data_IF_534717334602
#
_entry.id   IF_534717334602
#
_cell.length_a   1.000
_cell.length_b   1.000
_cell.length_c   1.000
_cell.angle_alpha   90.00
_cell.angle_beta   90.00
_cell.angle_gamma   90.00
#
_symmetry.space_group_name_H-M   'P 1'
#
loop_
_entity.id
_entity.type
_entity.pdbx_description
1 polymer ?
#
# COMPACT_ATOMS: atom_id res chain seq x y z
N UNK A 1 5.41 -22.91 24.36
CA UNK A 1 4.95 -22.35 22.92
C UNK A 1 5.88 -21.72 22.26
N UNK A 2 6.59 -20.61 22.55
CA UNK A 2 7.63 -19.76 21.28
C UNK A 2 8.75 -20.82 20.51
N UNK A 3 9.42 -21.39 20.88
CA UNK A 3 10.27 -22.09 19.89
C UNK A 3 9.46 -23.57 19.20
N UNK A 4 8.31 -24.24 19.47
CA UNK A 4 7.70 -24.85 18.82
C UNK A 4 6.45 -24.19 17.83
N UNK A 5 6.05 -22.87 17.95
CA UNK A 5 5.97 -22.09 16.86
C UNK A 5 6.84 -21.93 16.23
N UNK A 6 7.89 -21.55 16.26
CA UNK A 6 9.01 -21.51 15.62
C UNK A 6 8.98 -22.37 14.19
N UNK A 7 9.29 -23.39 14.96
CA UNK A 7 10.24 -24.44 14.15
C UNK A 7 8.25 -25.02 13.34
N UNK A 8 7.23 -24.66 13.63
CA UNK A 8 6.52 -25.29 12.86
C UNK A 8 6.31 -24.06 11.68
N UNK A 9 6.51 -22.68 11.71
CA UNK A 9 6.67 -21.83 10.59
C UNK A 9 7.91 -21.78 9.80
N UNK A 10 8.99 -22.81 10.58
CA UNK A 10 10.12 -22.90 9.54
C UNK A 10 9.54 -24.19 9.08
N UNK A 11 9.15 -25.13 9.25
CA UNK A 11 8.79 -26.01 8.59
C UNK A 11 7.92 -26.16 7.33
N UNK A 12 6.65 -25.36 7.28
CA UNK A 12 6.09 -24.78 6.69
C UNK A 12 6.55 -23.83 5.71
N UNK A 13 7.29 -23.02 5.82
CA UNK A 13 8.18 -22.07 5.07
C UNK A 13 9.12 -23.03 4.30
N UNK A 14 9.74 -24.10 4.71
CA UNK A 14 10.09 -24.95 3.62
C UNK A 14 9.52 -25.78 3.10
N UNK A 15 7.84 -26.02 3.20
CA UNK A 15 7.36 -26.81 2.58
C UNK A 15 6.64 -26.58 1.46
N UNK A 16 6.58 -25.12 1.40
CA UNK A 16 5.89 -23.98 0.58
C UNK A 16 6.81 -24.20 -0.40
N UNK A 17 8.70 -22.80 -0.02
CA UNK A 17 9.07 -23.00 -1.29
C UNK A 17 9.55 -24.46 -1.85
N UNK A 18 9.54 -25.53 -1.66
CA UNK A 18 10.02 -26.91 -2.24
C UNK A 18 8.55 -27.21 -3.01
N UNK A 19 7.41 -27.23 -2.61
CA UNK A 19 6.12 -27.38 -3.60
C UNK A 19 6.22 -25.98 -4.79
N UNK A 20 6.17 -24.96 -4.24
CA UNK A 20 5.95 -23.54 -5.36
C UNK A 20 5.85 -24.22 -6.27
N UNK A 21 7.09 -24.09 -7.45
CA UNK A 21 7.29 -24.29 -8.23
C UNK A 21 6.30 -25.14 -9.51
N UNK A 22 5.56 -26.05 -8.59
CA UNK A 22 5.02 -27.15 -9.46
C UNK A 22 3.71 -27.03 -8.88
N UNK A 23 2.73 -26.32 -7.88
CA UNK A 23 2.20 -26.16 -7.50
C UNK A 23 0.67 -25.92 -8.50
N UNK A 24 0.83 -25.03 -9.58
CA UNK A 24 0.14 -25.04 -11.16
C UNK A 24 -0.60 -26.45 -11.25
N UNK A 25 0.54 -27.26 -11.56
CA UNK A 25 -0.07 -28.38 -12.10
C UNK A 25 -0.08 -29.16 -10.96
N UNK A 26 -0.40 -29.34 -9.82
CA UNK A 26 -1.10 -30.26 -8.92
C UNK A 26 -2.18 -29.56 -8.53
N UNK A 27 -2.33 -28.56 -9.04
CA UNK A 27 -3.73 -27.80 -9.00
C UNK A 27 -4.59 -28.48 -9.91
N UNK A 28 -4.05 -27.89 -11.10
CA UNK A 28 -5.15 -28.36 -11.94
C UNK A 28 -5.01 -29.88 -12.56
N UNK A 29 -3.93 -30.99 -12.00
CA UNK A 29 -4.35 -32.13 -11.98
C UNK A 29 -4.29 -33.62 -13.20
N UNK A 30 -3.95 -32.71 -13.96
CA UNK A 30 -4.25 -33.61 -15.53
C UNK A 30 -2.82 -34.19 -15.96
N UNK A 31 -3.29 -35.19 -16.55
CA UNK A 31 -1.73 -35.62 -17.29
C UNK A 31 -1.00 -35.04 -17.76
N UNK A 32 -1.14 -34.24 -18.52
CA UNK A 32 -0.19 -32.93 -19.05
C UNK A 32 0.39 -32.50 -18.37
N UNK A 33 -0.42 -32.02 -17.49
CA UNK A 33 0.32 -31.06 -16.53
C UNK A 33 1.14 -31.35 -15.73
N UNK A 34 0.96 -32.81 -15.26
CA UNK A 34 1.86 -33.45 -14.88
C UNK A 34 3.33 -33.86 -15.91
N UNK A 35 2.91 -34.53 -16.60
CA UNK A 35 4.15 -34.44 -17.72
C UNK A 35 5.06 -33.28 -18.10
N UNK A 36 4.81 -31.94 -17.95
CA UNK A 36 4.98 -30.59 -18.06
C UNK A 36 5.66 -30.31 -16.78
N UNK A 37 5.31 -30.97 -15.48
CA UNK A 37 5.82 -30.39 -14.63
C UNK A 37 6.82 -31.13 -13.83
N UNK A 38 7.21 -32.92 -14.59
CA UNK A 38 8.19 -33.78 -14.75
C UNK A 38 9.62 -33.33 -15.89
N UNK A 39 8.96 -32.14 -16.65
CA UNK A 39 9.66 -32.07 -17.56
C UNK A 39 10.64 -30.70 -17.44
N UNK A 40 9.74 -29.74 -16.20
CA UNK A 40 10.32 -28.45 -15.76
C UNK A 40 11.59 -28.80 -14.64
N UNK A 41 11.25 -29.47 -13.63
CA UNK A 41 11.74 -30.06 -12.56
C UNK A 41 12.60 -31.42 -12.59
N UNK A 42 12.70 -32.61 -13.33
CA UNK A 42 12.79 -33.67 -13.52
C UNK A 42 12.28 -34.71 -12.79
N UNK A 43 11.84 -35.77 -13.55
CA UNK A 43 10.27 -36.91 -13.01
C UNK A 43 11.05 -37.28 -11.76
N UNK A 44 12.11 -37.57 -11.21
CA UNK A 44 12.05 -37.94 -9.76
C UNK A 44 12.21 -36.95 -8.86
N UNK A 45 12.32 -35.73 -9.28
CA UNK A 45 12.25 -34.48 -7.92
C UNK A 45 10.41 -34.19 -8.17
N UNK A 46 9.73 -34.54 -9.73
CA UNK A 46 8.24 -34.30 -9.40
C UNK A 46 7.45 -35.11 -8.50
N UNK A 47 7.55 -36.57 -8.60
CA UNK A 47 7.22 -37.77 -7.81
C UNK A 47 7.50 -37.45 -6.20
N UNK A 48 8.85 -36.53 -6.02
CA UNK A 48 8.90 -35.86 -4.24
C UNK A 48 7.85 -34.91 -4.14
N UNK A 49 7.79 -34.15 -4.97
CA UNK A 49 6.93 -32.96 -5.15
C UNK A 49 5.54 -33.83 -5.00
N UNK A 50 5.31 -34.57 -5.66
CA UNK A 50 3.66 -34.99 -5.39
C UNK A 50 3.38 -35.71 -4.28
N UNK A 51 4.33 -36.58 -3.68
CA UNK A 51 4.07 -37.47 -2.59
C UNK A 51 3.96 -35.98 -1.57
N UNK A 52 5.11 -35.34 -1.63
CA UNK A 52 4.86 -34.37 -0.19
C UNK A 52 3.13 -33.86 -0.74
N UNK A 53 2.95 -33.06 -1.45
CA UNK A 53 2.04 -32.89 -1.80
C UNK A 53 0.51 -33.70 -1.67
N UNK A 54 0.65 -34.82 -1.46
CA UNK A 54 -0.42 -35.70 -1.59
C UNK A 54 -0.17 -35.95 0.16
N UNK A 55 0.67 -36.08 0.65
CA UNK A 55 0.40 -35.99 2.22
C UNK A 55 -0.24 -35.07 2.86
N UNK A 56 0.03 -33.48 2.60
CA UNK A 56 -0.33 -32.24 2.69
C UNK A 56 -1.65 -32.09 2.64
N UNK A 57 -1.98 -32.68 1.26
CA UNK A 57 -3.38 -32.58 0.98
C UNK A 57 -4.43 -33.84 1.18
N UNK A 58 -3.69 -35.12 2.24
CA UNK A 58 -4.70 -35.84 2.63
C UNK A 58 -5.64 -36.13 3.61
N UNK A 59 -5.49 -34.52 4.38
CA UNK A 59 -7.07 -34.33 5.11
C UNK A 59 -7.53 -33.09 4.68
N UNK A 60 -9.12 -33.34 4.45
CA UNK A 60 -9.63 -32.41 3.99
C UNK A 60 -9.70 -31.42 4.80
N UNK A 61 -9.14 -29.81 3.90
CA UNK A 61 -8.51 -28.88 4.69
C UNK A 61 -9.01 -27.66 3.40
N UNK A 62 -10.34 -27.14 3.25
CA UNK A 62 -10.67 -26.25 2.22
C UNK A 62 -9.63 -25.02 2.13
N UNK A 63 -9.52 -24.35 3.55
CA UNK A 63 -8.70 -23.50 2.87
C UNK A 63 -7.16 -23.33 2.38
N UNK A 64 -6.33 -24.82 2.67
CA UNK A 64 -5.70 -25.24 2.48
C UNK A 64 -5.63 -25.31 0.79
N UNK A 65 -6.39 -25.64 0.46
CA UNK A 65 -7.28 -25.71 -1.07
C UNK A 65 -7.60 -24.62 -2.36
N UNK A 66 -8.09 -23.71 -1.26
CA UNK A 66 -8.03 -22.50 -1.54
C UNK A 66 -6.71 -21.56 -2.03
N UNK A 67 -5.66 -21.64 -0.64
CA UNK A 67 -4.92 -20.78 -0.80
C UNK A 67 -3.89 -21.68 -1.68
N UNK A 68 -3.75 -22.19 -2.27
CA UNK A 68 -3.03 -23.47 -2.93
C UNK A 68 -3.42 -22.76 -4.73
N UNK A 69 -5.10 -22.41 -4.53
CA UNK A 69 -6.07 -22.22 -5.89
C UNK A 69 -5.36 -21.10 -6.00
N UNK A 70 -4.94 -20.15 -5.58
CA UNK A 70 -4.99 -18.33 -5.68
C UNK A 70 -3.49 -18.22 -6.12
N UNK A 71 -2.60 -19.26 -4.96
CA UNK A 71 -1.21 -19.38 -6.30
C UNK A 71 -0.84 -19.62 -7.24
N UNK A 72 -2.15 -20.35 -7.58
CA UNK A 72 -1.87 -20.43 -9.46
C UNK A 72 -2.47 -19.19 -10.25
N UNK A 73 -2.90 -18.60 -9.48
CA UNK A 73 -3.60 -17.40 -10.11
C UNK A 73 -2.50 -16.19 -10.18
N UNK A 74 -1.79 -16.23 -9.13
CA UNK A 74 -0.63 -15.27 -8.29
C UNK A 74 0.24 -15.75 -8.05
N UNK A 75 1.62 -16.49 -8.73
CA UNK A 75 2.72 -17.17 -8.51
C UNK A 75 3.47 -16.24 -8.01
N UNK A 76 3.53 -15.09 -8.53
CA UNK A 76 4.78 -14.24 -7.89
C UNK A 76 4.19 -13.34 -6.86
N UNK A 77 3.24 -13.37 -6.17
CA UNK A 77 2.60 -13.09 -4.95
C UNK A 77 3.05 -12.85 -3.76
N UNK A 78 3.91 -12.10 -3.31
CA UNK A 78 4.44 -12.50 -1.66
C UNK A 78 3.28 -12.61 -0.59
N UNK A 79 2.31 -12.03 -0.86
CA UNK A 79 1.09 -12.36 0.41
C UNK A 79 0.36 -13.67 0.27
N UNK A 80 0.16 -13.74 -1.26
CA UNK A 80 -0.44 -14.97 -2.04
C UNK A 80 0.09 -16.51 -1.44
N UNK A 81 1.98 -15.99 -1.33
CA UNK A 81 2.33 -17.27 -0.86
C UNK A 81 2.14 -17.23 0.27
N UNK A 82 2.53 -15.87 1.13
CA UNK A 82 1.97 -16.04 2.67
C UNK A 82 0.94 -16.61 3.13
N UNK A 83 -0.15 -16.23 2.56
CA UNK A 83 -1.47 -16.68 2.74
C UNK A 83 -1.76 -18.58 2.45
N UNK A 84 -0.97 -19.16 1.89
CA UNK A 84 -0.63 -20.61 1.67
C UNK A 84 0.61 -20.98 3.06
N UNK A 85 1.72 -20.26 3.14
CA UNK A 85 2.19 -20.77 4.20
C UNK A 85 1.58 -20.80 5.66
N UNK A 86 0.51 -19.50 5.86
CA UNK A 86 -0.66 -19.68 7.23
C UNK A 86 -1.22 -20.42 7.27
N UNK A 87 -1.70 -20.89 5.82
CA UNK A 87 -2.63 -22.20 5.47
C UNK A 87 -2.11 -23.43 6.11
N UNK A 88 -0.79 -24.19 5.96
CA UNK A 88 0.06 -25.00 6.48
C UNK A 88 0.39 -24.87 7.52
N UNK A 89 0.40 -23.91 8.54
CA UNK A 89 1.20 -23.75 9.65
C UNK A 89 -0.50 -24.25 10.44
N UNK A 90 -1.50 -23.54 10.28
CA UNK A 90 -2.90 -23.92 10.87
C UNK A 90 -3.22 -25.76 10.37
N UNK A 91 -2.59 -25.96 9.47
CA UNK A 91 -3.20 -27.33 9.11
C UNK A 91 -2.13 -28.65 9.94
N UNK A 92 -1.04 -27.62 10.12
CA UNK A 92 -0.09 -28.53 11.25
C UNK A 92 -0.29 -28.01 12.63
N UNK A 93 -1.02 -27.19 13.09
CA UNK A 93 -1.28 -26.80 14.61
C UNK A 93 -2.40 -27.53 15.06
N UNK A 94 -3.53 -27.96 13.99
CA UNK A 94 -4.93 -28.42 13.69
C UNK A 94 -4.57 -30.40 14.10
N UNK A 95 -3.42 -30.57 13.30
CA UNK A 95 -3.07 -32.08 13.19
C UNK A 95 -1.72 -31.91 13.50
N UNK A 96 -0.88 -32.45 14.53
CA UNK A 96 0.38 -32.76 15.13
C UNK A 96 1.22 -33.73 14.51
N UNK A 97 0.50 -34.93 14.05
CA UNK A 97 0.84 -35.98 13.40
C UNK A 97 1.23 -35.82 12.35
N UNK A 98 0.26 -34.87 11.47
CA UNK A 98 0.63 -34.55 9.83
C UNK A 98 2.38 -33.63 9.76
N UNK A 99 2.04 -32.94 11.49
CA UNK A 99 3.53 -31.90 11.10
C UNK A 99 4.48 -32.68 11.53
N UNK A 100 4.44 -34.15 12.10
CA UNK A 100 5.63 -34.88 12.25
C UNK A 100 6.07 -35.81 11.11
N UNK A 101 4.94 -36.56 10.33
CA UNK A 101 5.02 -37.03 9.14
C UNK A 101 6.01 -36.16 8.00
N UNK A 102 5.10 -34.76 7.96
CA UNK A 102 5.72 -33.72 7.26
C UNK A 102 7.32 -33.49 7.13
N UNK A 103 7.53 -33.17 8.96
CA UNK A 103 9.40 -33.04 9.19
C UNK A 103 9.83 -34.21 8.70
N UNK A 104 9.29 -35.43 8.66
CA UNK A 104 10.62 -36.15 8.88
C UNK A 104 10.49 -36.48 7.02
N UNK A 105 9.57 -36.23 6.87
CA UNK A 105 9.52 -36.18 4.91
C UNK A 105 10.91 -35.33 4.69
N UNK A 106 10.33 -34.22 4.73
CA UNK A 106 11.34 -33.23 4.54
C UNK A 106 12.93 -33.53 5.24
N UNK A 107 13.13 -34.04 6.33
CA UNK A 107 14.45 -34.39 6.82
C UNK A 107 15.07 -35.77 6.05
N UNK A 108 14.90 -36.01 5.04
CA UNK A 108 15.13 -37.01 4.20
C UNK A 108 16.21 -36.47 3.60
N UNK A 109 17.93 -37.21 3.55
CA UNK A 109 18.24 -37.06 3.24
C UNK A 109 18.83 -36.18 1.25
N UNK A 110 18.04 -37.26 0.44
CA UNK A 110 17.76 -36.54 -0.93
C UNK A 110 16.95 -35.41 -1.23
N UNK A 111 15.86 -35.20 -0.21
CA UNK A 111 14.98 -33.86 -0.04
C UNK A 111 16.54 -32.53 0.53
N UNK A 112 16.96 -32.59 1.43
CA UNK A 112 18.12 -32.05 2.12
C UNK A 112 19.17 -31.40 1.00
N UNK A 113 19.36 -32.19 0.28
CA UNK A 113 20.49 -32.42 -1.12
C UNK A 113 19.89 -31.12 -2.38
N UNK A 114 18.81 -31.75 -2.35
CA UNK A 114 17.89 -30.63 -3.46
C UNK A 114 17.36 -29.53 -2.98
N UNK A 115 17.17 -29.45 -1.92
CA UNK A 115 16.79 -28.21 -1.44
C UNK A 115 18.03 -27.31 -1.49
N UNK A 116 19.44 -28.12 -0.80
CA UNK A 116 20.89 -27.14 -1.32
C UNK A 116 20.74 -26.60 -2.64
N UNK A 117 20.78 -27.59 -3.50
CA UNK A 117 20.87 -27.58 -4.81
C UNK A 117 20.35 -26.10 -5.39
N UNK A 118 18.61 -25.91 -4.75
CA UNK A 118 17.94 -25.55 -5.15
C UNK A 118 18.14 -23.99 -4.77
N UNK A 119 18.59 -23.95 -3.66
CA UNK A 119 19.28 -22.60 -2.41
C UNK A 119 20.26 -22.31 -3.10
N UNK A 120 21.61 -22.51 -3.70
CA UNK A 120 22.60 -22.62 -4.75
C UNK A 120 22.44 -22.12 -6.05
N UNK A 121 20.85 -22.85 -6.80
CA UNK A 121 20.79 -21.85 -8.15
C UNK A 121 20.18 -20.99 -8.12
N UNK A 122 19.30 -20.21 -6.49
CA UNK A 122 18.38 -19.48 -6.79
C UNK A 122 19.50 -18.15 -6.82
N UNK A 123 20.72 -18.48 -5.35
CA UNK A 123 21.36 -17.20 -5.31
C UNK A 123 22.53 -16.82 -6.17
N UNK A 124 22.81 -17.91 -7.36
CA UNK A 124 23.24 -17.28 -8.45
C UNK A 124 22.41 -16.48 -10.11
N UNK A 125 21.16 -16.96 -10.14
CA UNK A 125 20.11 -16.75 -10.52
C UNK A 125 19.70 -14.84 -9.78
N UNK A 126 19.65 -15.22 -8.31
CA UNK A 126 19.23 -13.43 -7.65
C UNK A 126 20.22 -12.53 -7.43
N UNK A 127 21.60 -12.75 -7.50
CA UNK A 127 22.91 -12.08 -8.20
C UNK A 127 22.65 -11.77 -9.51
N UNK A 128 22.52 -12.59 -10.33
CA UNK A 128 22.29 -12.21 -11.58
C UNK A 128 20.99 -11.15 -11.96
N UNK A 129 20.05 -11.99 -11.51
CA UNK A 129 18.99 -10.96 -11.49
C UNK A 129 18.69 -9.18 -10.99
N UNK A 130 19.57 -9.50 -9.49
CA UNK A 130 20.02 -8.07 -9.24
C UNK A 130 20.71 -7.33 -9.83
N UNK A 131 21.95 -7.85 -10.50
CA UNK A 131 22.69 -6.93 -11.46
C UNK A 131 21.84 -6.32 -12.81
N UNK A 132 21.18 -7.32 -13.24
CA UNK A 132 20.38 -6.85 -14.85
C UNK A 132 19.24 -5.66 -14.06
N UNK A 133 18.58 -5.85 -12.93
CA UNK A 133 17.77 -4.54 -12.24
C UNK A 133 18.33 -3.42 -12.13
N UNK A 134 19.46 -3.75 -11.69
CA UNK A 134 20.44 -2.42 -11.17
C UNK A 134 20.89 -1.74 -12.22
N UNK A 135 21.24 -2.65 -13.56
CA UNK A 135 21.60 -2.19 -15.06
C UNK A 135 20.19 -1.40 -15.67
N UNK A 136 19.13 -1.78 -15.74
CA UNK A 136 18.26 -1.62 -16.15
C UNK A 136 17.37 0.22 -14.77
N UNK A 137 17.62 -0.04 -14.19
CA UNK A 137 17.55 0.65 -13.24
C UNK A 137 18.44 2.17 -13.29
N UNK A 138 19.69 1.88 -13.57
CA UNK A 138 20.48 2.88 -14.13
C UNK A 138 20.07 3.73 -15.40
N UNK A 139 19.49 2.81 -16.66
CA UNK A 139 19.32 3.30 -18.01
C UNK A 139 18.25 3.81 -17.67
N UNK A 140 17.01 3.79 -17.10
CA UNK A 140 16.21 4.52 -16.98
C UNK A 140 16.61 6.04 -16.57
N UNK A 141 17.28 6.16 -15.32
CA UNK A 141 17.87 6.91 -14.67
C UNK A 141 18.27 7.98 -15.74
N UNK A 142 19.20 7.66 -16.54
CA UNK A 142 20.08 8.20 -17.90
C UNK A 142 18.98 8.88 -18.71
N UNK A 143 17.91 8.01 -18.98
CA UNK A 143 17.52 8.28 -20.18
C UNK A 143 16.10 9.42 -19.53
N UNK A 144 16.13 9.90 -18.15
CA UNK A 144 15.10 10.57 -17.59
C UNK A 144 15.83 11.34 -17.06
N UNK A 145 16.83 11.35 -17.12
CA UNK A 145 18.08 12.94 -16.67
C UNK A 145 18.41 13.25 -17.81
N UNK A 146 18.45 12.73 -19.27
CA UNK A 146 18.19 13.41 -20.80
C UNK A 146 17.02 14.09 -20.61
N UNK A 147 16.03 13.73 -20.36
CA UNK A 147 15.12 14.67 -20.94
C UNK A 147 14.84 15.63 -20.04
N UNK A 148 14.88 15.53 -18.98
CA UNK A 148 15.15 16.66 -17.50
C UNK A 148 16.30 17.64 -18.34
N UNK A 149 17.07 17.16 -18.86
CA UNK A 149 18.32 18.41 -19.34
C UNK A 149 17.76 19.26 -20.46
N UNK A 150 16.95 18.46 -21.78
CA UNK A 150 16.95 18.78 -22.74
C UNK A 150 15.36 19.65 -22.32
N UNK A 151 14.45 19.50 -21.26
CA UNK A 151 13.81 20.33 -20.55
C UNK A 151 14.83 22.23 -20.34
N UNK A 152 14.76 21.61 -19.17
CA UNK A 152 16.07 23.05 -18.84
C UNK A 152 16.68 23.88 -19.40
N UNK A 153 17.22 23.03 -20.65
CA UNK A 153 18.24 24.08 -21.66
C UNK A 153 17.22 24.37 -22.46
N UNK A 154 15.82 23.77 -22.74
CA UNK A 154 14.88 24.61 -23.32
C UNK A 154 14.49 26.17 -22.59
N UNK A 155 14.40 25.68 -21.11
CA UNK A 155 13.90 26.83 -20.45
C UNK A 155 14.89 27.86 -20.33
N UNK A 156 16.19 27.73 -20.42
CA UNK A 156 17.13 29.02 -20.26
C UNK A 156 17.43 29.46 -21.21
N UNK A 157 16.96 29.13 -22.67
CA UNK A 157 17.45 30.11 -24.27
C UNK A 157 16.69 31.24 -24.28
N UNK A 158 15.36 31.39 -23.28
CA UNK A 158 14.83 32.48 -23.44
C UNK A 158 15.12 33.50 -22.82
N UNK A 159 16.29 34.53 -23.31
CA UNK A 159 16.85 35.85 -23.09
C UNK A 159 17.17 36.32 -24.23
N UNK A 160 16.18 36.00 -25.63
CA UNK A 160 16.45 37.50 -25.96
C UNK A 160 15.62 37.48 -27.21
N UNK A 161 14.33 37.44 -27.40
CA UNK A 161 13.81 38.11 -28.55
C UNK A 161 12.16 37.94 -28.47
N UNK A 162 10.96 38.38 -29.58
CA UNK A 162 10.26 39.45 -29.64
C UNK A 162 9.03 38.41 -29.76
N UNK A 163 7.91 38.41 -29.13
CA UNK A 163 6.64 38.44 -28.92
C UNK A 163 5.77 37.09 -29.99
N UNK A 164 6.66 36.52 -31.00
CA UNK A 164 5.71 35.72 -31.56
C UNK A 164 6.38 34.56 -31.78
N UNK A 165 7.63 34.48 -31.39
CA UNK A 165 8.66 32.88 -31.01
C UNK A 165 7.56 32.48 -29.47
N UNK A 166 7.08 33.19 -28.86
CA UNK A 166 6.50 32.93 -27.55
C UNK A 166 5.24 31.91 -27.58
N UNK A 167 4.76 31.39 -28.34
CA UNK A 167 4.02 31.05 -28.18
C UNK A 167 4.13 29.35 -29.06
N UNK A 168 5.17 29.56 -30.21
CA UNK A 168 5.47 28.14 -30.50
C UNK A 168 6.70 27.71 -29.52
N UNK A 169 6.91 28.82 -28.90
CA UNK A 169 8.01 27.83 -27.74
C UNK A 169 7.31 27.62 -26.60
N UNK A 170 5.74 28.04 -26.18
CA UNK A 170 5.24 27.71 -25.16
C UNK A 170 4.89 26.56 -25.16
N UNK A 171 4.57 26.39 -26.12
CA UNK A 171 4.00 24.67 -27.08
C UNK A 171 5.22 23.93 -26.88
N UNK A 172 6.27 24.09 -27.18
CA UNK A 172 7.65 23.14 -27.38
C UNK A 172 7.75 22.76 -25.72
N UNK A 173 7.87 23.80 -24.80
CA UNK A 173 7.96 23.71 -23.57
C UNK A 173 6.92 22.76 -22.92
N UNK A 174 5.86 22.71 -23.20
CA UNK A 174 4.32 21.85 -22.67
C UNK A 174 4.34 20.63 -23.07
N UNK A 175 5.19 20.56 -24.62
CA UNK A 175 5.20 18.78 -25.24
C UNK A 175 6.20 18.38 -24.22
N UNK A 176 7.27 19.20 -24.42
CA UNK A 176 8.87 18.51 -23.67
C UNK A 176 7.92 17.88 -22.18
N UNK A 177 7.11 18.62 -21.41
CA UNK A 177 6.57 18.53 -19.88
C UNK A 177 6.16 17.30 -20.08
N UNK A 178 5.29 17.41 -20.89
CA UNK A 178 4.18 15.97 -21.17
C UNK A 178 4.86 14.81 -21.25
N UNK A 179 5.61 14.97 -21.90
CA UNK A 179 6.34 13.88 -22.74
C UNK A 179 7.64 13.09 -21.09
N UNK A 180 8.17 14.16 -20.86
CA UNK A 180 9.18 13.70 -19.16
C UNK A 180 8.12 13.08 -18.39
N UNK A 181 6.80 13.67 -18.28
CA UNK A 181 5.62 13.18 -17.03
C UNK A 181 5.20 11.98 -17.44
N UNK A 182 5.10 12.18 -19.04
CA UNK A 182 4.51 10.34 -19.52
C UNK A 182 6.16 8.90 -19.55
N UNK A 183 6.97 9.66 -19.72
CA UNK A 183 7.40 9.04 -19.08
C UNK A 183 8.17 8.63 -17.40
N UNK A 184 8.01 9.46 -16.86
CA UNK A 184 8.00 9.15 -15.24
C UNK A 184 6.92 8.45 -14.75
N UNK A 185 5.71 8.93 -15.57
CA UNK A 185 4.68 8.00 -15.39
C UNK A 185 4.81 6.57 -15.43
N UNK A 186 5.44 5.96 -16.76
CA UNK A 186 5.18 4.24 -16.95
C UNK A 186 6.98 4.21 -16.14
N UNK A 187 7.61 4.45 -15.55
CA UNK A 187 8.82 4.07 -14.91
C UNK A 187 7.85 2.66 -14.05
N UNK A 188 8.64 1.66 -14.19
CA UNK A 188 7.93 0.39 -13.83
C UNK A 188 8.56 0.31 -11.85
N UNK A 189 9.17 1.37 -11.78
CA UNK A 189 10.16 0.82 -10.27
C UNK A 189 9.53 2.01 -9.24
N UNK A 190 8.67 1.99 -8.46
CA UNK A 190 8.26 2.70 -7.57
C UNK A 190 8.51 3.77 -6.86
N UNK A 191 10.31 3.41 -6.47
CA UNK A 191 11.36 4.45 -6.25
C UNK A 191 11.77 5.33 -7.22
N UNK A 192 12.27 4.42 -8.32
CA UNK A 192 12.39 5.64 -9.11
C UNK A 192 11.19 6.45 -9.90
N UNK A 193 9.96 6.11 -10.22
CA UNK A 193 8.73 6.91 -10.44
C UNK A 193 8.51 7.69 -9.80
N UNK A 194 8.95 7.66 -8.65
CA UNK A 194 8.59 8.48 -6.98
C UNK A 194 9.49 9.41 -7.09
N UNK A 195 11.09 9.45 -7.92
CA UNK A 195 12.36 10.58 -7.81
C UNK A 195 11.88 11.20 -8.72
N UNK A 196 11.72 10.21 -10.14
CA UNK A 196 10.92 11.09 -11.71
C UNK A 196 10.32 12.44 -11.21
N UNK A 197 8.91 11.51 -10.61
CA UNK A 197 7.44 12.67 -10.23
C UNK A 197 8.51 13.81 -9.74
N UNK A 198 8.81 13.42 -8.42
CA UNK A 198 9.44 14.58 -7.82
C UNK A 198 10.13 15.73 -7.96
N UNK A 199 10.71 15.27 -9.01
CA UNK A 199 11.78 16.51 -9.94
C UNK A 199 11.15 17.06 -11.05
N UNK A 200 10.37 16.52 -11.61
CA UNK A 200 8.92 17.18 -12.37
C UNK A 200 8.30 18.43 -11.72
N UNK A 201 7.43 17.94 -10.56
CA UNK A 201 6.41 18.45 -10.02
C UNK A 201 7.11 20.46 -9.50
N UNK A 202 8.12 20.76 -9.46
CA UNK A 202 8.36 22.14 -9.71
C UNK A 202 8.27 22.56 -10.56
N UNK A 203 8.18 22.00 -11.54
CA UNK A 203 8.36 22.63 -13.43
C UNK A 203 6.92 22.81 -13.67
N UNK A 204 5.96 22.55 -13.59
CA UNK A 204 4.26 22.19 -13.42
C UNK A 204 4.40 23.78 -13.33
N UNK A 205 3.92 23.98 -14.64
CA UNK A 205 3.43 25.37 -14.79
C UNK A 205 2.85 25.77 -16.38
N UNK A 206 1.93 26.70 -16.50
CA UNK A 206 1.06 26.95 -17.52
C UNK A 206 -0.31 26.90 -17.78
N UNK A 207 -0.90 26.90 -18.75
CA UNK A 207 -2.32 26.77 -18.81
C UNK A 207 -2.49 25.37 -18.64
N UNK A 208 -1.96 23.85 -18.93
CA UNK A 208 -2.37 23.07 -18.79
C UNK A 208 -2.10 21.99 -17.11
N UNK A 209 -1.53 23.08 -16.15
CA UNK A 209 -0.61 22.87 -15.61
C UNK A 209 -1.56 21.65 -14.37
N UNK A 210 -2.66 22.17 -14.51
CA UNK A 210 -4.06 21.54 -14.03
C UNK A 210 -3.95 19.86 -13.80
N UNK A 211 -4.14 19.59 -15.43
CA UNK A 211 -3.84 18.61 -16.10
C UNK A 211 -2.51 17.75 -15.94
N UNK A 212 -1.40 18.55 -15.86
CA UNK A 212 -0.17 17.52 -15.26
C UNK A 212 -0.13 17.51 -13.77
N UNK A 213 -0.82 18.26 -12.97
CA UNK A 213 -0.79 18.05 -11.48
C UNK A 213 -2.10 16.58 -11.39
N UNK A 214 -2.86 16.70 -11.87
CA UNK A 214 -3.85 15.74 -12.31
C UNK A 214 -2.81 14.12 -12.54
N UNK A 215 -2.46 14.03 -13.85
CA UNK A 215 -1.58 13.14 -13.90
C UNK A 215 -0.36 12.49 -12.99
N UNK A 216 -0.27 13.65 -12.55
CA UNK A 216 1.13 13.23 -11.74
C UNK A 216 0.63 12.62 -10.22
N UNK A 217 -0.50 13.11 -9.75
CA UNK A 217 -1.57 12.44 -8.86
C UNK A 217 -1.60 10.82 -9.08
N UNK A 218 -2.36 10.63 -10.15
CA UNK A 218 -2.92 9.36 -10.94
C UNK A 218 -1.72 8.64 -10.68
N UNK A 219 -0.45 8.95 -11.21
CA UNK A 219 1.22 8.08 -11.36
C UNK A 219 1.31 7.91 -9.81
N UNK A 220 1.26 8.91 -8.98
CA UNK A 220 1.46 8.72 -7.49
C UNK A 220 0.77 7.73 -6.70
N UNK A 221 -0.66 8.17 -6.87
CA UNK A 221 -1.47 6.83 -6.18
C UNK A 221 -1.17 5.40 -6.94
N UNK A 222 -0.68 5.20 -7.98
CA UNK A 222 -0.28 3.79 -8.56
C UNK A 222 1.28 3.22 -7.78
N UNK A 223 1.61 4.27 -6.63
CA UNK A 223 3.47 3.70 -6.59
C UNK A 223 2.55 2.44 -5.10
N UNK A 224 3.19 1.60 -4.91
CA UNK A 224 2.91 0.72 -3.85
C UNK A 224 3.55 1.26 -2.46
N UNK A 225 4.85 1.71 -2.47
CA UNK A 225 5.34 2.38 -1.62
C UNK A 225 4.90 3.69 -0.83
N UNK A 226 4.55 3.78 0.41
CA UNK A 226 3.71 4.72 0.97
C UNK A 226 4.62 6.02 0.94
N UNK A 227 5.91 5.48 1.38
CA UNK A 227 7.07 6.63 1.76
C UNK A 227 7.21 7.54 0.70
N UNK A 228 7.10 6.65 -0.43
CA UNK A 228 7.63 6.89 -1.78
C UNK A 228 6.46 8.03 -2.79
N UNK A 229 5.07 7.45 -2.05
CA UNK A 229 4.03 8.20 -2.10
C UNK A 229 4.18 9.93 -1.66
N UNK A 230 4.39 9.45 -0.47
CA UNK A 230 4.57 10.50 0.70
C UNK A 230 5.78 11.94 -0.26
N UNK A 231 7.08 11.42 -0.38
CA UNK A 231 7.76 11.87 -1.57
C UNK A 231 7.08 12.62 -2.23
N UNK A 232 6.42 12.27 -3.36
CA UNK A 232 5.92 12.72 -4.32
C UNK A 232 4.87 14.05 -3.66
N UNK A 233 3.68 13.56 -3.03
CA UNK A 233 2.86 13.99 -2.51
C UNK A 233 3.40 16.08 -2.10
N UNK A 234 4.32 15.89 -1.45
CA UNK A 234 4.84 16.44 -0.27
C UNK A 234 6.10 17.44 -1.65
N UNK A 235 5.92 16.93 -2.67
CA UNK A 235 6.55 18.14 -3.72
C UNK A 235 5.51 18.81 -4.34
N UNK A 236 4.23 18.34 -4.65
CA UNK A 236 2.95 19.18 -4.95
C UNK A 236 2.46 20.35 -3.61
N UNK A 237 2.89 20.56 -2.44
CA UNK A 237 2.30 21.46 -1.76
C UNK A 237 2.64 23.57 -2.33
N UNK A 238 4.02 23.22 -2.48
CA UNK A 238 4.31 24.51 -3.19
C UNK A 238 3.20 24.77 -4.06
N UNK A 239 2.62 24.04 -5.05
CA UNK A 239 1.38 24.54 -6.04
C UNK A 239 0.26 24.93 -5.50
N UNK A 240 -0.43 24.48 -4.28
CA UNK A 240 -1.22 24.49 -3.19
C UNK A 240 -1.61 26.03 -2.99
N UNK A 241 -0.07 26.71 -2.07
CA UNK A 241 -0.10 27.84 -1.76
C UNK A 241 -0.26 29.00 -2.56
N UNK A 242 -0.85 29.03 -4.13
CA UNK A 242 -0.91 29.81 -5.05
C UNK A 242 -2.26 30.60 -4.91
N UNK A 243 -2.37 31.76 -5.99
CA UNK A 243 -3.98 31.86 -6.65
C UNK A 243 -4.35 30.61 -7.27
N UNK A 244 -5.77 30.73 -7.46
CA UNK A 244 -6.16 29.39 -8.25
C UNK A 244 -6.04 27.97 -7.30
N UNK A 245 -5.78 27.83 -6.18
CA UNK A 245 -5.73 26.53 -5.60
C UNK A 245 -7.24 26.25 -4.86
N UNK A 246 -8.24 26.51 -5.54
CA UNK A 246 -9.54 25.90 -4.91
C UNK A 246 -9.68 25.08 -6.19
N UNK A 247 -9.83 25.57 -7.25
CA UNK A 247 -9.92 24.57 -8.72
C UNK A 247 -8.59 23.78 -8.57
N UNK A 248 -7.45 23.77 -8.26
CA UNK A 248 -6.81 22.93 -8.38
C UNK A 248 -7.03 21.92 -7.34
N UNK A 249 -7.76 22.35 -6.03
CA UNK A 249 -8.07 21.41 -5.20
C UNK A 249 -9.24 20.64 -5.40
N UNK A 250 -10.35 21.29 -5.99
CA UNK A 250 -11.48 20.64 -6.60
C UNK A 250 -11.25 19.71 -7.80
N UNK A 251 -10.58 19.71 -8.55
CA UNK A 251 -9.94 18.80 -9.32
C UNK A 251 -9.46 17.65 -9.48
N UNK A 252 -8.72 17.97 -8.16
CA UNK A 252 -7.81 16.35 -7.18
C UNK A 252 -8.51 15.96 -6.73
N UNK A 253 -9.72 16.44 -5.96
CA UNK A 253 -10.91 15.84 -4.84
C UNK A 253 -12.12 15.15 -6.31
N UNK A 254 -12.61 15.55 -7.54
CA UNK A 254 -12.97 14.71 -8.60
C UNK A 254 -12.16 13.93 -9.40
N UNK A 255 -10.65 13.90 -9.40
CA UNK A 255 -9.91 12.83 -9.66
C UNK A 255 -10.19 11.68 -8.44
N UNK A 256 -10.62 11.57 -7.21
CA UNK A 256 -10.57 10.91 -6.36
C UNK A 256 -10.80 9.38 -6.49
N UNK A 257 -12.08 8.86 -7.37
CA UNK A 257 -12.32 8.20 -7.50
C UNK A 257 -11.39 6.91 -8.48
N UNK A 258 -10.52 7.72 -9.09
CA UNK A 258 -9.60 6.99 -9.77
C UNK A 258 -8.42 6.62 -9.02
N UNK A 259 -8.39 7.05 -7.83
CA UNK A 259 -7.49 6.50 -6.81
C UNK A 259 -7.40 5.07 -5.98
N UNK A 260 -6.86 4.29 -6.88
CA UNK A 260 -7.11 2.68 -6.31
C UNK A 260 -6.75 2.27 -4.89
N UNK A 261 -5.71 3.02 -3.86
CA UNK A 261 -5.54 2.84 -2.37
C UNK A 261 -6.37 3.73 -1.83
N UNK A 262 -6.76 3.33 -0.67
CA UNK A 262 -7.73 3.85 0.34
C UNK A 262 -6.33 4.91 1.26
N UNK A 263 -5.35 4.26 1.21
CA UNK A 263 -4.30 5.20 2.13
C UNK A 263 -3.31 5.94 1.21
N UNK A 264 -3.44 5.67 -0.05
CA UNK A 264 -3.63 7.34 -1.30
C UNK A 264 -4.52 8.30 -0.95
N UNK A 265 -5.50 7.68 -0.78
CA UNK A 265 -6.67 8.63 -0.94
C UNK A 265 -6.65 9.49 0.78
N UNK A 266 -6.67 8.83 1.53
CA UNK A 266 -6.08 9.35 3.20
C UNK A 266 -5.22 10.00 2.62
N UNK A 267 -3.65 10.43 2.60
CA UNK A 267 -2.71 11.19 2.28
C UNK A 267 -2.62 11.95 1.80
N UNK A 268 -3.71 12.40 0.53
CA UNK A 268 -3.72 13.27 -0.61
C UNK A 268 -4.89 13.96 0.41
N UNK A 269 -6.00 13.68 0.93
CA UNK A 269 -6.63 14.68 1.55
C UNK A 269 -5.78 15.38 2.66
N UNK A 270 -5.00 14.30 2.85
CA UNK A 270 -4.59 14.94 4.61
C UNK A 270 -3.62 16.37 4.30
N UNK A 271 -2.93 15.87 3.03
CA UNK A 271 -1.97 16.94 2.03
C UNK A 271 -3.20 18.09 1.49
N UNK A 272 -4.40 17.93 1.62
CA UNK A 272 -5.22 19.11 0.81
C UNK A 272 -5.91 20.20 2.19
N UNK A 273 -5.99 18.93 3.52
CA UNK A 273 -6.45 20.39 4.46
C UNK A 273 -5.92 21.27 5.19
N UNK A 274 -4.48 21.54 5.38
CA UNK A 274 -3.71 22.53 5.48
C UNK A 274 -4.20 23.97 4.39
N UNK A 275 -4.53 23.54 2.96
CA UNK A 275 -5.29 24.25 2.11
C UNK A 275 -6.56 24.88 2.03
N UNK A 276 -7.19 24.14 2.87
CA UNK A 276 -9.20 24.24 3.16
C UNK A 276 -9.59 25.34 4.28
N UNK A 277 -8.13 25.98 5.01
CA UNK A 277 -7.97 26.83 6.01
C UNK A 277 -8.63 27.95 5.00
N UNK A 278 -9.62 28.70 6.04
CA UNK A 278 -10.71 30.09 5.35
C UNK A 278 -11.49 29.49 4.16
N UNK A 279 -11.36 28.61 3.52
CA UNK A 279 -12.26 27.64 2.44
C UNK A 279 -13.66 27.92 3.11
N UNK A 280 -14.81 28.83 2.56
CA UNK A 280 -16.12 28.56 2.79
C UNK A 280 -16.45 28.08 1.82
N UNK A 281 -15.93 27.15 0.75
CA UNK A 281 -16.46 26.92 -0.42
C UNK A 281 -17.27 24.98 0.02
N UNK A 282 -18.44 25.00 0.34
CA UNK A 282 -19.07 24.07 0.18
C UNK A 282 -18.93 22.89 -0.33
N UNK A 283 -18.51 22.94 -1.75
CA UNK A 283 -18.48 22.20 -2.51
C UNK A 283 -17.21 21.44 -2.43
N UNK A 284 -16.64 21.79 -1.98
CA UNK A 284 -14.66 21.90 -1.81
C UNK A 284 -15.01 20.57 -0.56
N UNK A 285 -15.68 20.81 0.21
CA UNK A 285 -16.32 19.96 1.54
C UNK A 285 -16.61 19.39 1.25
N UNK A 286 -17.80 19.04 0.62
CA UNK A 286 -18.13 17.90 0.46
C UNK A 286 -17.90 16.68 -0.30
N UNK A 287 -16.72 17.14 -1.29
CA UNK A 287 -16.18 16.71 -2.44
C UNK A 287 -14.75 15.89 -1.52
N UNK A 288 -14.82 16.48 -0.13
CA UNK A 288 -13.02 16.39 0.83
C UNK A 288 -13.52 14.85 1.25
N UNK A 289 -15.45 14.94 1.50
CA UNK A 289 -16.17 14.51 2.63
C UNK A 289 -16.44 13.11 1.41
N UNK A 290 -16.43 13.18 0.59
CA UNK A 290 -17.00 12.00 -0.56
C UNK A 290 -15.49 11.36 -0.59
N UNK A 291 -14.72 11.92 -0.73
CA UNK A 291 -12.93 11.32 -0.54
C UNK A 291 -12.75 10.16 0.78
N UNK A 292 -13.22 11.02 1.46
CA UNK A 292 -12.92 10.32 2.90
C UNK A 292 -13.92 9.63 3.16
N UNK A 293 -15.14 9.24 2.49
CA UNK A 293 -15.77 7.79 2.20
C UNK A 293 -15.72 6.92 1.74
N UNK A 294 -14.94 7.13 0.81
CA UNK A 294 -14.03 6.31 -0.47
C UNK A 294 -12.60 5.76 0.18
N UNK A 295 -12.67 5.97 1.68
CA UNK A 295 -11.22 5.03 2.62
C UNK A 295 -11.87 3.70 2.35
N UNK A 296 -11.24 2.73 2.00
CA UNK A 296 -11.61 1.12 2.40
C UNK A 296 -11.25 1.28 4.39
N UNK A 297 -10.30 1.47 4.51
CA UNK A 297 -9.63 1.37 5.70
C UNK A 297 -10.35 2.43 6.41
N UNK A 298 -11.49 1.39 7.53
CA UNK A 298 -12.60 2.33 8.94
C UNK A 298 -11.52 3.05 9.47
N UNK A 299 -10.47 2.64 9.76
CA UNK A 299 -9.69 3.35 10.72
C UNK A 299 -8.73 4.83 10.16
N UNK A 300 -8.51 4.94 8.66
CA UNK A 300 -8.62 5.81 8.00
C UNK A 300 -9.31 6.84 7.89
N UNK A 301 -10.55 6.24 7.48
CA UNK A 301 -11.74 6.81 7.50
C UNK A 301 -11.99 8.14 8.33
N UNK A 302 -12.09 7.24 9.73
CA UNK A 302 -12.42 7.61 11.26
C UNK A 302 -11.29 9.29 10.97
N UNK A 303 -10.18 8.91 10.97
CA UNK A 303 -9.25 9.91 11.67
C UNK A 303 -9.13 11.01 9.80
N UNK A 304 -9.62 10.61 8.67
CA UNK A 304 -9.66 11.95 7.83
C UNK A 304 -11.17 12.51 8.00
N UNK A 305 -12.45 11.86 8.30
CA UNK A 305 -13.54 12.27 9.25
C UNK A 305 -12.96 13.66 9.70
N UNK A 306 -12.22 13.22 11.12
CA UNK A 306 -11.85 14.03 12.18
C UNK A 306 -10.87 15.28 11.63
N UNK A 307 -9.71 15.07 10.59
CA UNK A 307 -9.19 16.54 9.93
C UNK A 307 -10.38 17.15 9.29
N UNK A 308 -11.12 16.83 8.89
CA UNK A 308 -12.19 17.84 8.15
C UNK A 308 -13.41 18.35 9.31
N UNK A 309 -13.32 18.04 10.25
CA UNK A 309 -14.04 18.92 11.46
C UNK A 309 -14.12 19.93 11.74
N UNK A 310 -13.03 20.29 11.64
CA UNK A 310 -12.08 22.15 11.70
C UNK A 310 -13.00 22.90 10.71
N UNK A 311 -13.38 22.15 9.45
CA UNK A 311 -13.31 22.77 8.44
C UNK A 311 -15.16 23.26 8.03
N UNK A 312 -15.78 22.61 8.64
CA UNK A 312 -17.20 22.05 9.12
C UNK A 312 -17.80 23.28 9.96
N UNK A 313 -19.60 23.60 9.09
CA UNK A 313 -20.55 24.73 10.51
C UNK A 313 -21.70 23.96 10.15
N UNK A 314 -22.35 24.38 11.14
CA UNK A 314 -23.49 24.40 11.53
C UNK A 314 -24.28 22.38 11.58
N UNK A 315 -25.25 22.17 11.26
CA UNK A 315 -25.69 21.22 11.23
C UNK A 315 -24.33 19.98 10.61
N UNK A 316 -24.10 20.13 9.37
CA UNK A 316 -22.91 19.41 8.82
C UNK A 316 -21.58 18.70 9.52
N UNK A 317 -21.68 19.84 10.36
CA UNK A 317 -20.41 19.34 11.47
C UNK A 317 -21.07 18.13 12.72
N UNK A 318 -22.03 18.55 13.26
CA UNK A 318 -22.47 18.06 13.75
C UNK A 318 -22.73 16.16 12.74
N UNK A 319 -23.17 16.23 12.09
CA UNK A 319 -23.70 14.44 11.35
C UNK A 319 -22.26 14.11 11.36
N UNK A 320 -21.28 14.76 11.10
CA UNK A 320 -19.79 14.03 10.52
C UNK A 320 -19.38 14.07 11.95
N UNK A 321 -19.32 14.44 12.87
CA UNK A 321 -18.49 14.30 14.16
C UNK A 321 -19.66 12.79 14.56
N UNK A 322 -20.63 12.44 14.54
CA UNK A 322 -21.62 11.39 14.96
C UNK A 322 -21.82 10.18 14.24
N UNK A 323 -21.04 10.29 12.55
CA UNK A 323 -20.44 9.53 11.96
C UNK A 323 -19.15 8.90 12.39
N UNK A 324 -18.53 9.63 12.34
CA UNK A 324 -16.99 9.47 13.14
C UNK A 324 -17.01 8.37 14.33
N UNK A 325 -17.68 9.11 14.97
CA UNK A 325 -18.02 8.01 16.83
C UNK A 325 -18.73 7.44 16.26
N UNK A 326 -19.81 6.75 15.47
CA UNK A 326 -20.57 5.71 15.20
C UNK A 326 -19.50 4.37 14.59
N UNK A 327 -18.98 5.26 13.65
CA UNK A 327 -17.20 4.45 13.36
C UNK A 327 -16.30 3.82 13.41
N UNK A 328 -15.77 4.59 14.50
CA UNK A 328 -14.80 4.59 15.80
C UNK A 328 -15.09 3.56 16.59
N UNK A 329 -16.49 3.71 16.97
CA UNK A 329 -16.88 2.84 18.04
C UNK A 329 -17.00 1.65 17.67
N UNK A 330 -17.44 1.39 16.16
CA UNK A 330 -17.96 0.25 15.47
C UNK A 330 -16.53 -0.27 15.02
N UNK A 331 -15.29 -0.15 15.06
CA UNK A 331 -13.91 -0.34 13.71
C UNK A 331 -14.32 -2.18 14.29
N UNK A 332 -13.96 -2.74 13.51
CA UNK A 332 -13.94 -4.17 13.84
C UNK A 332 -12.93 -4.70 14.48
N UNK A 333 -11.76 -3.87 14.42
CA UNK A 333 -10.33 -3.87 15.35
C UNK A 333 -10.71 -3.46 16.41
N UNK A 334 -10.73 -4.22 17.52
CA UNK A 334 -11.54 -3.42 19.05
C UNK A 334 -10.52 -2.38 19.28
N UNK A 335 -9.15 -3.05 19.46
CA UNK A 335 -8.04 -2.65 19.83
C UNK A 335 -7.80 -1.66 19.60
N UNK A 336 -8.04 -1.07 18.17
CA UNK A 336 -7.77 0.75 17.69
C UNK A 336 -9.00 1.32 17.79
N UNK A 337 -10.00 0.97 18.58
CA UNK A 337 -11.33 1.78 18.91
C UNK A 337 -11.04 2.60 20.09
N UNK A 338 -9.80 3.04 20.98
CA UNK A 338 -9.90 4.07 21.98
C UNK A 338 -8.81 5.05 20.98
N UNK A 339 -8.24 4.66 19.95
CA UNK A 339 -7.14 5.52 19.36
C UNK A 339 -8.04 6.19 18.48
N UNK A 340 -9.10 5.74 17.89
CA UNK A 340 -10.01 6.45 16.64
C UNK A 340 -10.85 7.30 17.25
N UNK A 341 -11.61 6.89 18.27
CA UNK A 341 -12.32 7.88 19.19
C UNK A 341 -11.56 8.83 19.64
N UNK A 342 -10.17 8.84 20.32
CA UNK A 342 -9.38 9.74 21.26
C UNK A 342 -9.25 10.59 19.45
N UNK A 343 -9.53 10.33 18.43
CA UNK A 343 -9.58 11.82 17.22
C UNK A 343 -10.85 13.34 17.22
N UNK A 344 -11.53 12.53 18.25
CA UNK A 344 -13.14 13.05 17.74
C UNK A 344 -13.32 13.96 19.03
N UNK A 345 -12.99 13.70 20.31
CA UNK A 345 -12.37 13.68 21.41
C UNK A 345 -12.78 15.51 21.76
N UNK A 346 -11.77 15.89 21.22
CA UNK A 346 -11.49 17.55 20.80
C UNK A 346 -12.56 18.38 20.37
N UNK A 347 -13.61 17.78 19.53
CA UNK A 347 -15.09 18.32 18.98
C UNK A 347 -16.02 18.24 19.82
N UNK A 348 -16.49 17.91 20.53
CA UNK A 348 -17.33 17.38 21.74
C UNK A 348 -17.39 18.79 22.71
N UNK A 349 -18.47 18.47 23.29
CA UNK A 349 -19.24 19.40 24.44
C UNK A 349 -18.50 18.32 25.48
N UNK A 350 -18.27 19.15 26.66
CA UNK A 350 -17.42 18.82 27.88
C UNK A 350 -18.20 17.72 28.11
N UNK A 351 -19.29 17.47 28.38
CA UNK A 351 -20.10 16.37 28.56
C UNK A 351 -20.02 15.55 28.02
N UNK A 352 -20.39 15.50 26.65
CA UNK A 352 -19.65 14.00 25.76
C UNK A 352 -18.48 14.20 25.70
N UNK A 353 -17.51 14.69 25.95
CA UNK A 353 -16.30 14.49 25.23
C UNK A 353 -15.99 13.37 26.78
N UNK A 354 -16.34 14.05 28.18
CA UNK A 354 -16.20 13.24 29.24
C UNK A 354 -16.64 11.57 28.96
N UNK A 355 -17.84 11.66 28.68
CA UNK A 355 -18.39 10.06 28.21
C UNK A 355 -17.52 9.37 27.07
N UNK A 356 -17.10 10.11 26.61
CA UNK A 356 -16.73 9.09 25.11
C UNK A 356 -14.83 9.09 25.64
N UNK A 357 -14.53 9.93 26.28
CA UNK A 357 -12.98 9.40 26.90
C UNK A 357 -12.57 8.68 27.74
N UNK A 358 -14.01 7.92 29.14
CA UNK A 358 -14.45 7.28 29.80
C UNK A 358 -14.08 6.04 29.20
N UNK A 359 -15.49 5.92 28.36
CA UNK A 359 -15.34 4.61 27.52
C UNK A 359 -14.57 4.16 26.48
N UNK A 360 -13.45 5.60 25.88
CA UNK A 360 -12.01 5.41 25.26
C UNK A 360 -11.29 4.40 26.22
N UNK A 361 -11.21 5.18 27.72
CA UNK A 361 -10.46 4.40 28.53
C UNK A 361 -10.24 3.17 28.90
N UNK A 362 -11.58 3.05 29.24
CA UNK A 362 -12.34 1.83 29.41
C UNK A 362 -12.25 0.67 28.40
N UNK A 363 -12.40 1.13 27.10
CA UNK A 363 -11.59 0.14 26.16
C UNK A 363 -10.07 -0.27 26.07
N UNK A 364 -9.60 0.99 26.05
CA UNK A 364 -7.98 0.71 26.33
C UNK A 364 -7.17 -0.03 27.12
N UNK A 365 -7.85 0.13 28.51
CA UNK A 365 -7.30 -1.04 29.94
C UNK A 365 -7.92 -2.38 29.31
N UNK A 366 -9.07 -2.36 28.92
CA UNK A 366 -9.33 -3.89 28.31
C UNK A 366 -8.47 -4.28 27.59
N UNK A 367 -7.63 -3.96 26.71
CA UNK A 367 -6.79 -4.39 26.05
C UNK A 367 -5.75 -5.64 25.91
N UNK A 368 -5.76 -6.72 25.68
CA UNK A 368 -4.83 -7.61 26.54
C UNK A 368 -3.24 -7.79 25.77
N UNK A 369 -3.19 -7.31 24.55
CA UNK A 369 -1.87 -7.20 24.65
C UNK A 369 -1.39 -5.70 25.07
N UNK A 370 -0.22 -5.62 25.59
CA UNK A 370 0.45 -4.92 26.40
C UNK A 370 1.12 -3.71 25.60
N UNK A 371 1.12 -3.70 24.08
CA UNK A 371 1.69 -2.57 23.42
C UNK A 371 0.66 -2.07 22.75
N UNK A 372 -0.18 -2.88 22.38
CA UNK A 372 -1.50 -2.12 22.14
C UNK A 372 -2.34 -1.54 23.23
N UNK A 373 -2.34 -1.53 24.43
CA UNK A 373 -2.90 -1.09 25.24
C UNK A 373 -2.11 0.08 25.44
N UNK A 374 -0.86 0.14 25.55
CA UNK A 374 0.27 1.61 25.72
C UNK A 374 0.14 2.24 25.09
N UNK A 375 -0.21 1.90 23.32
CA UNK A 375 -0.35 2.55 21.96
C UNK A 375 -1.74 3.60 22.64
N UNK A 376 -2.63 2.75 23.04
CA UNK A 376 -4.33 3.11 23.16
C UNK A 376 -4.28 4.24 24.42
N UNK A 377 -3.68 3.73 24.85
CA UNK A 377 -3.55 5.03 26.48
C UNK A 377 -2.82 5.74 26.21
N UNK A 378 -1.71 5.83 25.64
CA UNK A 378 -0.87 6.99 25.42
C UNK A 378 -2.05 7.91 24.00
N UNK A 379 -2.54 7.76 23.34
CA UNK A 379 -3.51 8.38 21.86
C UNK A 379 -4.69 9.33 23.41
N UNK A 380 -5.34 8.85 24.61
CA UNK A 380 -5.48 9.36 25.38
C UNK A 380 -5.04 10.54 26.28
N UNK A 381 -3.61 10.51 26.33
CA UNK A 381 -3.03 11.35 27.48
C UNK A 381 -3.44 12.82 26.59
N UNK A 382 -4.05 13.14 25.78
CA UNK A 382 -4.28 14.40 25.85
C UNK A 382 -5.34 15.16 26.73
N UNK A 383 -6.47 14.14 26.85
CA UNK A 383 -7.30 14.37 27.32
C UNK A 383 -7.44 13.91 29.05
N UNK A 384 -6.57 13.63 29.56
CA UNK A 384 -6.71 13.46 30.98
C UNK A 384 -6.75 14.77 32.09
N UNK A 385 -6.10 15.50 31.73
CA UNK A 385 -6.75 17.17 32.24
C UNK A 385 -7.87 18.03 31.85
N UNK A 386 -8.78 17.49 31.16
CA UNK A 386 -9.85 17.71 31.16
C UNK A 386 -10.78 17.81 32.55
N UNK A 387 -10.66 16.68 32.97
CA UNK A 387 -12.43 16.08 33.55
C UNK A 387 -11.51 16.29 35.10
N UNK A 388 -10.57 17.36 35.56
CA UNK A 388 -10.54 17.85 37.39
C UNK A 388 -10.54 19.51 37.60
N UNK A 389 -11.75 19.94 37.49
CA UNK A 389 -11.87 21.33 38.28
C UNK A 389 -13.24 21.48 38.94
#
# INVERSE_FOLDING_TARGET
MRQQDAIMRQLAQKVTDFIEPVVPYMVIGSKRAAEEAGNKVGPAVWELKKKLWEKLFSRDRPELKEAAGDLVIAPADPEVKQVLIRAIINSFEKDPDLAKEISSFMEDEIIQRMLLEQRMRAEDGSVKLIKQNSSEKTRVLEEFNKLLEEFTAKNNTVSTAYDLEQLEAGQGKEETMEKALDFASKIQYGDLRSQALSLIVPYLKGPEKVKLIEKTLYSTSNIQDEDERARVLSSLVPHLKRQGKEEIIEDILDFSPHIQYGDAKFQILSLLIPHLEGSNNEVILEKALEMAAGIQSEFLRVQALSLLIPHLKGQRKGEIIEEALELASNLKDKDMRPQALSFIILYLDETRKKEIFEKALEMATGIKSESRRAQALFSLVPYIGGSEK
#
